data_IF_500087720431
#
_entry.id   IF_500087720431
#
_cell.length_a   1.000
_cell.length_b   1.000
_cell.length_c   1.000
_cell.angle_alpha   90.00
_cell.angle_beta   90.00
_cell.angle_gamma   90.00
#
_symmetry.space_group_name_H-M   'P 1'
#
loop_
_entity.id
_entity.type
_entity.pdbx_description
1 polymer ?
#
# COMPACT_ATOMS: atom_id res chain seq x y z
N UNK A 1 46.93 9.94 34.59
CA UNK A 1 45.45 9.28 34.67
C UNK A 1 44.44 10.31 34.70
N UNK A 2 44.94 11.46 35.20
CA UNK A 2 43.14 12.51 35.25
C UNK A 2 43.41 13.44 33.72
N UNK A 3 44.83 13.70 33.42
CA UNK A 3 44.75 14.87 31.68
C UNK A 3 44.75 13.59 30.65
N UNK A 4 44.87 12.12 30.67
CA UNK A 4 44.57 10.86 29.63
C UNK A 4 43.17 11.16 29.35
N UNK A 5 42.20 11.24 30.68
CA UNK A 5 41.03 11.07 30.21
C UNK A 5 39.89 12.38 29.70
N UNK A 6 40.49 13.91 30.24
CA UNK A 6 40.24 14.97 29.78
C UNK A 6 40.59 15.08 28.03
N UNK A 7 41.80 14.20 27.73
CA UNK A 7 41.90 14.22 26.06
C UNK A 7 41.08 13.12 25.86
N UNK A 8 40.66 12.38 26.16
CA UNK A 8 39.80 11.33 25.31
C UNK A 8 38.61 12.06 25.68
N UNK A 9 37.65 12.50 26.58
CA UNK A 9 36.80 13.26 26.31
C UNK A 9 36.47 14.58 25.64
N UNK A 10 38.16 15.28 25.22
CA UNK A 10 38.02 15.90 23.62
C UNK A 10 37.78 16.03 22.79
N UNK A 11 38.60 14.80 22.56
CA UNK A 11 38.41 14.00 21.30
C UNK A 11 36.93 13.09 21.01
N UNK A 12 36.15 13.05 22.61
CA UNK A 12 35.00 12.45 21.63
C UNK A 12 33.97 13.38 21.47
N UNK A 13 34.48 15.03 22.12
CA UNK A 13 33.59 15.90 21.98
C UNK A 13 33.54 16.85 20.28
N UNK A 14 34.72 16.76 20.02
CA UNK A 14 35.14 17.06 18.87
C UNK A 14 34.91 16.50 17.80
N UNK A 15 34.76 14.76 17.86
CA UNK A 15 34.10 14.16 16.89
C UNK A 15 32.74 13.87 17.25
N UNK A 16 31.65 13.85 18.19
CA UNK A 16 30.62 14.23 18.29
C UNK A 16 30.19 15.83 17.47
N UNK A 17 31.15 16.45 17.38
CA UNK A 17 30.97 18.02 16.80
C UNK A 17 31.02 18.14 14.96
N UNK A 18 32.00 17.40 15.20
CA UNK A 18 31.96 16.86 13.77
C UNK A 18 30.96 16.45 12.92
N UNK A 19 30.30 15.32 13.75
CA UNK A 19 28.99 14.26 13.07
C UNK A 19 27.83 14.85 13.20
N UNK A 20 27.97 15.86 14.30
CA UNK A 20 26.20 17.10 14.52
C UNK A 20 26.41 18.14 13.80
N UNK A 21 27.80 18.46 12.31
CA UNK A 21 28.21 19.21 11.85
C UNK A 21 27.43 19.06 10.20
N UNK A 22 27.91 17.37 10.40
CA UNK A 22 27.00 16.43 9.01
C UNK A 22 25.56 15.88 8.95
N UNK A 23 24.76 16.27 10.18
CA UNK A 23 23.82 16.03 10.24
C UNK A 23 23.06 17.20 10.18
N UNK A 24 23.67 18.12 9.70
CA UNK A 24 23.03 19.68 8.98
C UNK A 24 22.01 19.23 7.14
N UNK A 25 22.41 18.52 6.83
CA UNK A 25 22.37 17.73 5.38
C UNK A 25 21.17 17.65 4.94
N UNK A 26 20.23 18.84 4.43
CA UNK A 26 18.72 18.25 3.87
C UNK A 26 18.83 16.74 3.04
N UNK A 27 19.55 16.39 2.63
CA UNK A 27 19.56 15.25 1.74
C UNK A 27 19.81 14.12 2.40
N UNK A 28 20.41 14.24 4.18
CA UNK A 28 20.00 12.88 4.84
C UNK A 28 18.86 13.07 5.35
N UNK A 29 18.26 14.07 6.08
CA UNK A 29 16.75 14.12 6.49
C UNK A 29 15.63 13.25 5.22
N UNK A 30 15.49 13.77 4.33
CA UNK A 30 14.96 12.94 2.56
C UNK A 30 15.33 11.44 2.60
N UNK A 31 16.29 10.65 3.45
CA UNK A 31 16.21 9.52 3.38
C UNK A 31 15.70 9.08 4.80
N UNK A 32 16.05 9.84 5.78
CA UNK A 32 15.83 9.59 6.86
C UNK A 32 14.14 9.03 6.87
N UNK A 33 13.42 10.62 6.03
CA UNK A 33 11.92 10.46 6.13
C UNK A 33 11.61 9.19 5.04
N UNK A 34 12.41 8.91 4.08
CA UNK A 34 11.80 7.80 3.08
C UNK A 34 11.81 6.94 4.08
N UNK A 35 12.88 6.21 4.86
CA UNK A 35 12.80 5.14 5.57
C UNK A 35 11.95 4.94 6.35
N UNK A 36 11.07 5.55 7.35
CA UNK A 36 9.99 6.48 7.90
C UNK A 36 8.89 6.25 7.72
N UNK A 37 8.58 6.24 6.41
CA UNK A 37 7.48 5.98 4.73
C UNK A 37 7.76 4.65 4.52
N UNK A 38 8.94 4.26 4.16
CA UNK A 38 8.47 2.58 4.12
C UNK A 38 8.34 1.52 5.26
N UNK A 39 8.91 2.12 6.62
CA UNK A 39 8.75 1.54 7.79
C UNK A 39 6.80 1.46 8.34
N UNK A 40 6.16 2.62 7.78
CA UNK A 40 5.31 2.77 7.93
C UNK A 40 4.32 2.41 6.74
N UNK A 41 4.79 2.40 5.68
CA UNK A 41 4.15 1.44 4.61
C UNK A 41 4.20 -0.21 4.96
N UNK A 42 5.10 -0.77 5.90
CA UNK A 42 5.03 -2.24 6.09
C UNK A 42 4.24 -2.18 7.44
N UNK A 43 3.29 -1.34 8.27
CA UNK A 43 2.39 -1.69 9.11
C UNK A 43 1.31 -2.09 8.09
N UNK A 44 0.90 -1.65 6.62
CA UNK A 44 0.10 -1.72 6.60
C UNK A 44 -0.37 -3.61 5.81
N UNK A 45 -1.01 -3.85 6.89
CA UNK A 45 -1.85 -5.50 6.39
C UNK A 45 -2.15 -5.86 4.95
N UNK A 46 -1.14 -6.65 4.65
CA UNK A 46 -1.70 -7.07 3.28
C UNK A 46 -2.72 -8.11 3.02
N UNK A 47 -3.91 -8.42 2.62
CA UNK A 47 -4.58 -8.83 2.66
C UNK A 47 -3.70 -10.44 2.21
N UNK A 48 -4.55 -11.42 3.27
CA UNK A 48 -4.19 -13.05 2.60
C UNK A 48 -4.21 -13.74 0.86
N UNK A 49 -3.88 -14.02 0.77
CA UNK A 49 -4.12 -14.33 -0.87
C UNK A 49 -5.12 -15.22 -1.07
N UNK A 50 -5.95 -15.81 0.51
CA UNK A 50 -7.33 -16.18 0.32
C UNK A 50 -8.28 -15.74 0.84
N UNK A 51 -7.95 -14.94 1.44
CA UNK A 51 -9.29 -13.45 1.67
C UNK A 51 -9.21 -12.82 0.13
N UNK A 52 -8.28 -12.59 -0.52
CA UNK A 52 -8.14 -12.13 -1.96
C UNK A 52 -8.93 -12.56 -3.05
N UNK A 53 -8.40 -14.03 -3.03
CA UNK A 53 -9.60 -14.78 -3.60
C UNK A 53 -10.90 -14.76 -3.46
N UNK A 54 -11.35 -14.96 -2.46
CA UNK A 54 -12.98 -14.40 -1.54
C UNK A 54 -13.38 -13.24 -2.22
N UNK A 55 -12.56 -12.28 -1.95
CA UNK A 55 -12.93 -10.76 -2.13
C UNK A 55 -13.57 -10.96 -3.70
N UNK A 56 -12.48 -11.46 -4.77
CA UNK A 56 -12.58 -11.23 -6.25
C UNK A 56 -13.50 -12.81 -6.39
N UNK A 57 -13.68 -13.56 -6.04
CA UNK A 57 -14.85 -14.83 -6.31
C UNK A 57 -16.16 -14.35 -5.58
N UNK A 58 -16.46 -13.59 -4.73
CA UNK A 58 -17.64 -13.10 -4.77
C UNK A 58 -18.53 -12.15 -5.37
N UNK A 59 -17.22 -11.12 -5.85
CA UNK A 59 -17.70 -9.89 -7.08
C UNK A 59 -17.64 -10.96 -8.61
N UNK A 60 -16.88 -11.90 -8.57
CA UNK A 60 -17.16 -12.37 -10.38
C UNK A 60 -18.85 -13.12 -9.75
N UNK A 61 -18.49 -14.04 -8.69
CA UNK A 61 -20.34 -14.61 -8.68
C UNK A 61 -20.97 -13.77 -8.78
N UNK A 62 -21.18 -12.76 -7.94
CA UNK A 62 -22.40 -11.45 -8.46
C UNK A 62 -22.35 -10.85 -9.91
N UNK A 63 -21.09 -10.57 -10.23
CA UNK A 63 -21.42 -10.58 -11.86
C UNK A 63 -21.95 -11.22 -12.46
N UNK A 64 -21.97 -12.96 -12.13
CA UNK A 64 -22.07 -13.89 -13.26
C UNK A 64 -23.87 -14.03 -13.10
N UNK A 65 -24.29 -13.67 -11.66
CA UNK A 65 -25.77 -13.74 -11.27
C UNK A 65 -26.34 -12.94 -12.19
N UNK A 66 -25.98 -11.56 -12.61
CA UNK A 66 -26.65 -10.21 -12.80
C UNK A 66 -26.89 -10.50 -14.56
N UNK A 67 -25.51 -11.31 -14.78
CA UNK A 67 -25.59 -11.24 -16.06
C UNK A 67 -26.50 -12.48 -16.49
N UNK A 68 -26.88 -13.59 -15.66
CA UNK A 68 -27.84 -14.14 -16.24
C UNK A 68 -28.78 -14.00 -15.78
N UNK A 69 -29.78 -13.15 -15.26
CA UNK A 69 -30.57 -12.29 -14.89
C UNK A 69 -31.32 -11.92 -16.12
N UNK A 70 -30.09 -10.94 -16.22
CA UNK A 70 -30.07 -9.48 -17.64
C UNK A 70 -30.45 -10.51 -18.80
N UNK A 71 -29.51 -11.55 -19.49
CA UNK A 71 -29.43 -12.20 -20.37
C UNK A 71 -30.70 -12.80 -20.86
N UNK A 72 -31.37 -13.70 -19.21
CA UNK A 72 -32.93 -14.47 -19.68
C UNK A 72 -34.08 -13.28 -19.60
N UNK A 73 -33.61 -12.00 -19.10
CA UNK A 73 -34.84 -11.03 -19.20
C UNK A 73 -34.69 -10.86 -20.94
N UNK A 74 -33.77 -10.07 -21.27
CA UNK A 74 -33.27 -10.21 -22.82
C UNK A 74 -34.11 -11.21 -23.68
N UNK A 75 -33.75 -12.87 -23.33
CA UNK A 75 -34.27 -13.25 -24.09
C UNK A 75 -35.78 -13.75 -24.33
N UNK A 76 -36.28 -13.18 -23.03
CA UNK A 76 -38.11 -13.02 -22.94
C UNK A 76 -38.56 -11.65 -23.45
N UNK A 77 -37.89 -10.33 -23.54
CA UNK A 77 -38.34 -9.38 -23.90
C UNK A 77 -38.33 -9.72 -25.92
N UNK A 78 -36.99 -10.25 -26.30
CA UNK A 78 -36.88 -10.17 -27.63
C UNK A 78 -38.00 -11.78 -28.14
N UNK A 79 -38.78 -12.65 -27.10
CA UNK A 79 -39.49 -13.09 -27.73
C UNK A 79 -40.74 -12.51 -27.76
N UNK A 80 -41.27 -11.59 -26.76
CA UNK A 80 -42.18 -10.84 -26.62
C UNK A 80 -42.67 -9.64 -27.52
N UNK A 81 -41.18 -9.31 -27.79
CA UNK A 81 -41.57 -7.81 -29.22
C UNK A 81 -41.82 -8.80 -30.33
N UNK A 82 -40.78 -9.71 -31.05
CA UNK A 82 -41.13 -10.68 -32.13
C UNK A 82 -42.52 -11.33 -31.79
N UNK A 83 -43.03 -12.00 -30.93
CA UNK A 83 -44.81 -12.15 -30.56
C UNK A 83 -45.54 -11.08 -31.39
N UNK A 84 -44.94 -9.80 -30.95
CA UNK A 84 -45.87 -8.53 -30.77
C UNK A 84 -46.00 -7.49 -32.31
N UNK A 85 -45.00 -8.27 -32.73
CA UNK A 85 -44.51 -6.71 -33.94
C UNK A 85 -43.84 -7.37 -34.88
N UNK A 86 -44.06 -9.10 -35.04
CA UNK A 86 -43.41 -9.47 -36.37
C UNK A 86 -44.19 -10.98 -36.46
N UNK A 87 -45.51 -11.27 -35.60
CA UNK A 87 -46.40 -12.06 -36.13
C UNK A 87 -47.38 -11.72 -36.88
#
# INVERSE_FOLDING_TARGET
>A
MAEENERASEDLVEVAKSDASKTKNPLQRAVLFIKQVLAELGKVTKPSRKELINFTGVVLGFVAVVMVIISGLDWVFLNVVTFVFAG
#
